data_IF_029971637088
#
_entry.id   IF_029971637088
#
_cell.length_a   1.000
_cell.length_b   1.000
_cell.length_c   1.000
_cell.angle_alpha   90.00
_cell.angle_beta   90.00
_cell.angle_gamma   90.00
#
_symmetry.space_group_name_H-M   'P 1'
#
loop_
_entity.id
_entity.type
_entity.pdbx_description
1 polymer ?
#
# COMPACT_ATOMS: atom_id res chain seq x y z
N UNK A 1 11.84 13.54 6.90
CA UNK A 1 13.51 13.52 5.74
C UNK A 1 14.40 11.85 6.00
N UNK A 2 13.95 10.91 5.01
CA UNK A 2 14.75 9.46 5.30
C UNK A 2 15.84 9.86 4.47
N UNK A 3 17.06 9.87 4.96
CA UNK A 3 18.41 9.88 4.45
C UNK A 3 18.72 8.43 3.81
N UNK A 4 17.72 7.49 4.84
CA UNK A 4 18.25 6.17 4.03
C UNK A 4 17.08 5.20 4.87
N UNK A 5 17.32 4.05 4.12
CA UNK A 5 15.83 2.53 4.57
C UNK A 5 17.30 1.62 4.93
N UNK A 6 16.36 1.07 5.96
CA UNK A 6 17.37 -0.36 5.94
C UNK A 6 16.52 -1.50 5.74
N UNK A 7 16.76 -2.34 4.96
CA UNK A 7 16.29 -3.88 4.60
C UNK A 7 16.88 -4.51 5.62
N UNK A 8 16.12 -5.24 6.89
CA UNK A 8 16.76 -5.80 7.76
C UNK A 8 16.80 -7.23 7.21
N UNK A 9 15.85 -7.70 6.08
CA UNK A 9 15.59 -9.05 5.74
C UNK A 9 17.03 -9.47 4.69
N UNK A 10 17.29 -8.32 3.56
CA UNK A 10 18.54 -8.37 2.98
C UNK A 10 19.79 -7.65 3.49
N UNK A 11 19.71 -7.08 4.21
CA UNK A 11 20.83 -6.49 5.20
C UNK A 11 21.41 -5.30 4.23
N UNK A 12 20.71 -4.68 3.46
CA UNK A 12 20.96 -3.76 2.78
C UNK A 12 20.54 -2.38 3.26
N UNK A 13 21.77 -1.31 2.92
CA UNK A 13 21.20 0.04 3.41
C UNK A 13 20.82 0.73 2.20
N UNK A 14 19.82 1.24 1.90
CA UNK A 14 19.80 2.45 0.76
C UNK A 14 20.19 3.66 0.58
N UNK A 15 20.38 4.49 0.70
CA UNK A 15 20.31 6.22 0.52
C UNK A 15 19.71 6.55 -0.45
N UNK A 16 18.50 7.38 -0.09
CA UNK A 16 17.78 8.04 -0.84
C UNK A 16 18.25 9.24 -1.66
N UNK A 17 18.25 9.71 -2.61
CA UNK A 17 18.02 10.62 -3.22
C UNK A 17 16.64 11.42 -3.14
N UNK A 18 17.07 12.64 -2.58
CA UNK A 18 15.74 13.90 -1.86
C UNK A 18 14.31 13.56 -3.44
N UNK A 19 13.43 13.50 -2.46
CA UNK A 19 12.50 13.74 -3.37
C UNK A 19 11.27 12.19 -2.92
N UNK A 20 11.01 11.38 -2.06
CA UNK A 20 9.39 10.87 -2.09
C UNK A 20 8.80 11.10 -1.42
N UNK A 21 7.40 11.09 -1.23
CA UNK A 21 5.88 11.70 -0.82
C UNK A 21 6.08 11.11 0.80
N UNK A 22 6.89 9.93 1.25
CA UNK A 22 6.62 9.28 1.98
C UNK A 22 8.08 9.48 3.29
N UNK A 23 8.09 10.85 4.62
CA UNK A 23 9.19 11.07 5.52
C UNK A 23 9.43 9.62 6.47
N UNK A 24 9.04 8.50 6.29
CA UNK A 24 9.17 7.46 6.75
C UNK A 24 7.89 6.39 6.78
N UNK A 25 8.46 5.18 5.71
CA UNK A 25 7.63 3.97 5.83
C UNK A 25 7.55 2.83 6.36
N UNK A 26 6.99 2.28 7.26
CA UNK A 26 7.41 0.94 8.11
C UNK A 26 6.51 -0.17 7.31
N UNK A 27 7.76 -0.89 6.50
CA UNK A 27 6.56 -1.93 5.64
C UNK A 27 6.20 -3.18 6.52
N UNK A 28 5.35 -3.82 6.76
CA UNK A 28 5.11 -4.88 7.97
C UNK A 28 4.75 -6.29 7.24
N UNK A 29 5.61 -7.24 7.48
CA UNK A 29 5.12 -8.68 6.61
C UNK A 29 4.73 -9.61 8.33
N UNK A 30 3.68 -10.31 8.21
CA UNK A 30 3.20 -11.11 8.53
C UNK A 30 3.57 -12.08 8.82
N UNK A 31 4.86 -13.30 9.68
CA UNK A 31 4.99 -14.55 9.33
C UNK A 31 4.36 -15.65 11.02
N UNK A 32 3.56 -14.75 11.40
CA UNK A 32 2.63 -15.36 12.26
C UNK A 32 1.01 -14.58 12.90
N UNK A 33 0.45 -15.14 13.06
CA UNK A 33 -1.20 -14.40 12.55
C UNK A 33 -1.19 -13.15 13.75
N UNK A 34 -1.60 -11.98 13.14
CA UNK A 34 -1.76 -11.05 13.61
C UNK A 34 -2.36 -10.57 14.39
N UNK A 35 -2.93 -9.33 15.31
CA UNK A 35 -4.05 -8.99 16.29
C UNK A 35 -3.85 -7.48 16.01
N UNK A 36 -5.21 -6.88 15.82
CA UNK A 36 -5.54 -5.54 16.25
C UNK A 36 -4.64 -4.93 17.54
N UNK A 37 -4.68 -6.34 18.64
CA UNK A 37 -4.19 -5.47 19.70
C UNK A 37 -2.10 -4.97 19.36
N UNK A 38 -1.80 -6.24 18.76
CA UNK A 38 -0.55 -6.20 18.10
C UNK A 38 -0.24 -4.91 17.22
N UNK A 39 -0.90 -4.55 16.01
CA UNK A 39 -1.38 -3.67 15.02
C UNK A 39 -0.92 -2.37 15.93
N UNK A 40 -1.85 -1.87 17.38
CA UNK A 40 -2.09 -1.01 18.20
C UNK A 40 -1.07 -0.84 19.03
N UNK A 41 -0.27 -1.62 19.70
CA UNK A 41 0.82 -1.85 20.04
C UNK A 41 2.28 -0.82 19.65
N UNK A 42 2.38 -1.61 17.89
CA UNK A 42 3.83 -1.44 16.99
C UNK A 42 3.42 0.30 16.88
N UNK A 43 2.34 0.60 17.14
CA UNK A 43 1.97 1.65 16.23
C UNK A 43 2.04 2.95 17.46
N UNK A 44 1.50 2.69 19.27
CA UNK A 44 1.64 3.60 20.22
C UNK A 44 3.22 3.23 20.60
N UNK A 45 4.21 2.36 20.45
CA UNK A 45 5.09 2.11 21.02
C UNK A 45 6.49 2.93 20.07
N UNK A 46 6.21 3.17 18.21
CA UNK A 46 6.62 4.10 17.70
C UNK A 46 6.64 5.32 18.42
N UNK A 47 5.19 6.28 18.89
CA UNK A 47 5.30 7.51 19.59
C UNK A 47 5.88 7.42 20.80
N UNK A 48 5.71 6.49 21.54
CA UNK A 48 6.49 6.89 22.80
C UNK A 48 8.05 6.70 22.87
N UNK A 49 8.51 5.67 21.76
CA UNK A 49 10.01 5.73 21.34
C UNK A 49 10.62 7.00 21.20
N UNK A 50 9.81 7.84 20.40
CA UNK A 50 9.58 8.46 19.51
C UNK A 50 9.55 10.07 20.74
N UNK A 51 9.08 10.01 21.63
CA UNK A 51 8.81 11.32 22.84
C UNK A 51 9.87 11.27 23.94
N UNK A 52 10.10 9.69 24.20
CA UNK A 52 11.63 8.82 24.85
C UNK A 52 12.76 9.65 24.65
N UNK A 53 13.01 9.69 23.16
CA UNK A 53 14.31 9.70 22.70
C UNK A 53 14.14 11.42 23.00
N UNK A 54 12.80 12.35 22.24
CA UNK A 54 12.75 14.08 22.31
C UNK A 54 13.12 14.33 23.58
N UNK A 55 13.14 13.61 24.91
CA UNK A 55 12.74 13.82 26.36
C UNK A 55 14.63 13.67 26.65
N UNK A 56 14.80 12.69 26.09
CA UNK A 56 16.26 12.32 26.77
C UNK A 56 17.29 13.23 25.89
N UNK A 57 17.09 13.62 24.80
CA UNK A 57 17.71 14.68 24.35
C UNK A 57 17.84 16.03 24.67
N UNK A 58 16.74 16.80 24.90
CA UNK A 58 16.39 17.55 25.62
C UNK A 58 17.35 17.84 26.97
N UNK A 59 16.75 16.75 28.03
CA UNK A 59 17.58 16.78 29.11
C UNK A 59 19.41 16.74 28.87
N UNK A 60 19.77 15.88 27.81
CA UNK A 60 21.22 15.66 27.98
C UNK A 60 21.82 17.09 27.49
N UNK A 61 21.34 18.15 26.81
CA UNK A 61 21.17 19.30 25.80
C UNK A 61 21.56 20.15 27.24
N UNK A 62 20.32 20.09 28.50
CA UNK A 62 20.45 21.07 29.41
C UNK A 62 21.87 20.33 30.33
N UNK A 63 22.36 19.18 30.37
CA UNK A 63 23.62 18.88 30.92
C UNK A 63 24.68 19.02 30.53
N UNK A 64 24.70 19.14 29.01
CA UNK A 64 26.06 18.86 28.32
C UNK A 64 26.18 20.61 28.12
N UNK A 65 25.25 20.87 27.77
CA UNK A 65 25.46 22.83 27.27
C UNK A 65 26.75 23.05 26.16
N UNK A 66 26.74 22.58 25.35
CA UNK A 66 27.65 22.42 24.44
C UNK A 66 26.81 22.94 23.21
N UNK A 67 27.92 23.75 22.37
CA UNK A 67 27.28 24.49 20.51
C UNK A 67 26.60 23.12 20.08
N UNK A 68 27.95 22.46 19.85
CA UNK A 68 27.76 20.87 19.32
C UNK A 68 26.71 20.38 19.15
N UNK A 69 26.45 20.43 20.53
CA UNK A 69 25.14 19.11 20.58
C UNK A 69 24.01 20.00 20.59
N UNK A 70 23.89 21.22 20.68
CA UNK A 70 22.80 21.84 19.86
C UNK A 70 22.75 22.05 18.66
N UNK A 71 23.58 22.27 18.10
CA UNK A 71 23.59 21.76 16.18
C UNK A 71 22.98 20.05 15.89
N UNK A 72 23.50 19.28 16.69
CA UNK A 72 23.18 17.58 16.54
C UNK A 72 21.31 17.27 16.56
N UNK A 73 21.06 18.40 18.05
CA UNK A 73 19.83 18.51 18.46
C UNK A 73 18.91 19.04 17.19
N UNK A 74 19.35 20.10 16.67
CA UNK A 74 17.99 20.36 15.66
C UNK A 74 17.89 19.95 14.50
N UNK A 75 19.55 19.12 13.84
CA UNK A 75 19.08 18.56 12.86
C UNK A 75 18.41 17.17 13.34
N UNK A 76 18.62 16.44 14.59
CA UNK A 76 18.12 15.11 14.66
C UNK A 76 17.31 15.16 15.09
N UNK A 77 16.63 15.96 16.11
CA UNK A 77 15.35 16.03 16.80
C UNK A 77 14.40 16.98 15.95
N UNK A 78 14.47 17.92 15.41
CA UNK A 78 13.67 19.01 15.01
C UNK A 78 12.37 18.22 14.34
N UNK A 79 13.00 17.26 13.53
CA UNK A 79 12.25 16.21 12.53
C UNK A 79 11.26 15.18 13.30
N UNK A 80 12.17 14.85 14.59
CA UNK A 80 11.41 13.49 14.80
C UNK A 80 10.07 14.22 15.71
N UNK A 81 10.34 15.64 16.40
CA UNK A 81 9.65 16.59 17.31
C UNK A 81 8.53 16.94 16.30
N UNK A 82 9.07 16.96 15.43
CA UNK A 82 7.66 17.48 13.92
C UNK A 82 6.63 16.18 13.47
N UNK A 83 7.44 15.07 13.46
CA UNK A 83 6.74 13.80 12.98
C UNK A 83 5.96 13.52 14.58
N UNK A 84 6.33 13.50 15.30
CA UNK A 84 5.40 13.10 16.85
C UNK A 84 4.47 14.01 16.66
N UNK A 85 4.98 15.65 16.82
CA UNK A 85 3.47 16.35 16.37
C UNK A 85 2.04 15.92 15.51
N UNK A 86 2.63 15.87 14.30
CA UNK A 86 1.88 15.30 13.06
C UNK A 86 0.85 14.00 13.44
N UNK A 87 1.80 12.84 14.20
CA UNK A 87 0.95 11.79 14.37
C UNK A 87 0.19 11.76 15.41
N UNK A 88 0.56 13.05 16.38
CA UNK A 88 -0.49 13.28 17.50
C UNK A 88 -2.06 14.15 17.25
N UNK A 89 -2.10 14.83 16.42
CA UNK A 89 -2.82 16.17 15.89
C UNK A 89 -3.46 15.69 14.99
N UNK A 90 -3.20 14.27 14.00
CA UNK A 90 -3.63 13.81 13.32
C UNK A 90 -4.15 13.01 12.76
N UNK A 91 -5.76 12.80 12.45
CA UNK A 91 -6.92 11.73 12.71
C UNK A 91 -6.97 10.89 11.23
N UNK A 92 -5.95 10.98 10.87
CA UNK A 92 -5.50 10.45 9.17
C UNK A 92 -5.49 9.00 9.55
N UNK A 93 -5.82 7.70 8.61
CA UNK A 93 -5.86 6.31 9.17
C UNK A 93 -4.04 6.02 8.81
N UNK A 94 -3.40 6.85 8.31
CA UNK A 94 -2.05 6.19 7.81
C UNK A 94 -0.92 6.68 9.34
N UNK A 95 -1.82 7.51 10.37
CA UNK A 95 -0.82 8.30 11.39
C UNK A 95 -1.11 6.70 12.47
N UNK A 96 0.20 7.26 13.42
CA UNK A 96 0.37 5.85 14.37
C UNK A 96 -0.67 6.08 15.38
N UNK A 97 -1.10 7.51 16.22
CA UNK A 97 -2.34 7.69 16.65
C UNK A 97 -3.55 7.37 16.74
N UNK A 98 -3.59 7.84 14.97
CA UNK A 98 -4.91 6.84 14.48
C UNK A 98 -5.19 5.13 14.54
N UNK A 99 -4.31 5.08 13.74
CA UNK A 99 -3.96 3.28 14.17
C UNK A 99 -4.04 3.15 15.43
N UNK A 100 -3.53 3.46 16.34
CA UNK A 100 -3.22 3.02 18.16
C UNK A 100 -5.10 3.14 18.57
N UNK A 101 -5.79 4.33 17.76
CA UNK A 101 -6.70 4.51 18.65
C UNK A 101 -8.11 3.30 18.52
N UNK A 102 -8.50 2.96 19.75
CA UNK A 102 -9.67 1.80 19.91
C UNK A 102 -11.08 2.72 19.38
N UNK A 103 -11.22 3.87 19.11
CA UNK A 103 -12.43 4.38 18.73
C UNK A 103 -12.32 3.78 17.08
N UNK A 104 -11.64 3.50 16.67
CA UNK A 104 -11.48 2.94 14.70
C UNK A 104 -11.46 1.97 14.40
N UNK A 105 -11.59 1.14 13.28
CA UNK A 105 -11.33 -0.04 13.20
C UNK A 105 -10.24 -0.09 12.54
N UNK A 106 -8.96 0.64 12.14
CA UNK A 106 -7.94 0.74 11.29
C UNK A 106 -6.73 -0.30 11.45
N UNK A 107 -7.06 -0.55 13.13
CA UNK A 107 -5.64 -1.66 13.44
C UNK A 107 -6.31 -3.20 13.39
N UNK A 108 -8.01 -3.30 13.29
CA UNK A 108 -7.94 -4.45 13.08
C UNK A 108 -8.42 -4.63 11.51
N UNK A 109 -8.78 -4.06 10.51
CA UNK A 109 -8.65 -3.93 9.23
C UNK A 109 -7.38 -4.47 8.83
N UNK A 110 -6.50 -3.39 8.96
CA UNK A 110 -4.98 -3.81 9.00
C UNK A 110 -4.07 -5.33 9.35
N UNK A 111 -4.50 -5.59 11.07
CA UNK A 111 -4.58 -7.07 11.15
C UNK A 111 -5.14 -7.87 10.04
N UNK A 112 -6.42 -7.69 9.70
CA UNK A 112 -6.82 -8.87 9.08
C UNK A 112 -6.35 -9.00 7.37
N UNK A 113 -6.19 -7.97 6.61
CA UNK A 113 -5.42 -7.42 5.73
C UNK A 113 -4.00 -8.77 5.73
N UNK A 114 -3.20 -8.41 6.91
CA UNK A 114 -1.99 -9.07 6.93
C UNK A 114 -2.45 -10.10 6.98
N UNK A 115 -2.76 -10.39 7.61
CA UNK A 115 -3.39 -12.29 7.91
C UNK A 115 -3.84 -13.28 6.54
N UNK A 116 -5.00 -12.39 5.89
CA UNK A 116 -5.24 -12.50 4.42
C UNK A 116 -4.26 -12.78 3.58
N UNK A 117 -3.10 -11.70 3.54
CA UNK A 117 -2.22 -11.61 2.99
C UNK A 117 -0.85 -12.88 3.24
N UNK A 118 -0.94 -13.49 4.21
CA UNK A 118 -0.02 -14.00 4.56
C UNK A 118 -0.88 -15.87 4.08
N UNK A 119 -2.29 -16.12 4.99
CA UNK A 119 -2.22 -17.35 4.24
C UNK A 119 -2.54 -17.27 2.48
N UNK A 120 -2.95 -16.14 1.90
CA UNK A 120 -2.65 -16.25 -0.10
C UNK A 120 -1.08 -16.48 -0.35
N UNK A 121 -0.04 -15.96 0.51
CA UNK A 121 1.64 -16.49 0.63
C UNK A 121 1.94 -17.70 0.93
N UNK A 122 1.01 -18.38 1.51
CA UNK A 122 1.51 -20.00 2.18
C UNK A 122 0.42 -20.69 0.87
N UNK A 123 -0.29 -20.10 0.18
CA UNK A 123 -0.78 -21.26 -0.95
C UNK A 123 -2.29 -21.41 -0.78
N UNK A 124 -2.96 -21.18 0.65
CA UNK A 124 -4.02 -21.21 0.77
C UNK A 124 -4.80 -20.07 -0.10
N UNK A 125 -6.10 -20.87 0.39
CA UNK A 125 -7.34 -20.15 0.08
C UNK A 125 -8.07 -19.22 0.81
N UNK A 126 -8.13 -18.23 1.38
CA UNK A 126 -8.80 -17.94 2.63
C UNK A 126 -9.76 -17.70 2.58
N UNK A 127 -10.43 -17.80 3.64
CA UNK A 127 -12.00 -17.23 3.74
C UNK A 127 -12.39 -15.89 4.27
N UNK A 128 -13.31 -15.86 3.59
CA UNK A 128 -13.84 -14.66 3.43
C UNK A 128 -14.34 -13.46 4.82
N UNK A 129 -14.14 -12.57 4.74
CA UNK A 129 -13.72 -12.02 5.86
C UNK A 129 -15.04 -10.85 5.91
N UNK A 130 -15.76 -11.11 7.23
CA UNK A 130 -17.27 -9.87 6.95
C UNK A 130 -16.34 -8.56 7.47
N UNK A 131 -15.43 -8.46 8.46
CA UNK A 131 -14.95 -7.30 8.37
C UNK A 131 -14.56 -6.65 7.43
N UNK A 132 -13.78 -6.97 6.29
CA UNK A 132 -12.75 -6.66 5.21
C UNK A 132 -13.93 -6.31 3.80
N UNK A 133 -15.58 -7.45 3.81
CA UNK A 133 -16.24 -6.94 3.01
C UNK A 133 -17.45 -5.72 2.89
N UNK A 134 -16.75 -4.98 4.43
CA UNK A 134 -18.34 -4.32 5.32
C UNK A 134 -17.54 -3.06 5.31
N UNK A 135 -16.10 -3.06 5.06
CA UNK A 135 -14.79 -1.80 5.05
C UNK A 135 -14.70 -1.03 3.88
N UNK A 136 -14.62 0.00 3.73
CA UNK A 136 -14.35 1.30 2.90
C UNK A 136 -13.15 1.48 3.03
N UNK A 137 -12.00 1.51 3.58
CA UNK A 137 -10.83 1.95 3.46
C UNK A 137 -10.18 1.17 2.14
N UNK A 138 -9.22 1.76 1.04
CA UNK A 138 -8.72 1.35 0.39
C UNK A 138 -8.18 -0.32 -0.34
N UNK A 139 -7.55 -0.38 0.92
CA UNK A 139 -6.63 -2.14 0.83
C UNK A 139 -8.22 -3.10 1.22
N UNK A 140 -8.84 -2.61 1.82
CA UNK A 140 -9.91 -3.72 2.46
C UNK A 140 -10.90 -3.84 1.23
N UNK A 141 -11.00 -2.79 0.25
CA UNK A 141 -11.50 -2.93 -1.15
C UNK A 141 -10.77 -3.66 -1.92
N UNK A 142 -9.86 -3.99 -2.08
CA UNK A 142 -8.92 -4.58 -2.98
C UNK A 142 -9.21 -6.20 -2.61
N UNK A 143 -9.01 -6.25 -0.83
CA UNK A 143 -9.44 -7.66 -0.79
C UNK A 143 -10.79 -8.40 -1.27
N UNK A 144 -12.31 -7.17 -0.75
CA UNK A 144 -13.16 -7.23 -1.61
C UNK A 144 -13.43 -7.45 -2.90
N UNK A 145 -12.29 -6.96 -3.77
CA UNK A 145 -12.17 -7.29 -5.13
C UNK A 145 -11.96 -8.47 -5.73
N UNK A 146 -10.97 -9.59 -4.89
CA UNK A 146 -10.57 -10.19 -5.14
C UNK A 146 -11.18 -11.58 -5.12
N UNK A 147 -12.62 -11.53 -3.30
CA UNK A 147 -13.36 -12.30 -3.16
C UNK A 147 -14.21 -12.28 -3.95
N UNK A 148 -14.42 -10.89 -4.65
CA UNK A 148 -15.84 -11.17 -5.93
C UNK A 148 -15.44 -11.49 -6.91
N UNK A 149 -14.53 -11.42 -7.90
CA UNK A 149 -13.82 -12.17 -8.50
C UNK A 149 -13.76 -13.72 -8.23
N UNK A 150 -13.21 -14.29 -7.10
CA UNK A 150 -13.57 -15.61 -6.98
C UNK A 150 -15.21 -16.44 -6.89
N UNK A 151 -15.61 -15.42 -6.54
CA UNK A 151 -17.09 -15.98 -7.07
C UNK A 151 -17.86 -15.78 -8.24
N UNK A 152 -16.99 -15.62 -9.27
CA UNK A 152 -17.46 -15.36 -10.45
C UNK A 152 -18.03 -14.12 -10.57
N UNK A 153 -18.22 -12.86 -9.89
CA UNK A 153 -19.37 -11.89 -10.18
C UNK A 153 -18.11 -11.18 -10.54
N UNK A 154 -17.79 -11.03 -11.56
CA UNK A 154 -16.80 -10.02 -12.60
C UNK A 154 -17.35 -8.73 -13.28
N UNK A 155 -18.84 -8.73 -12.92
CA UNK A 155 -19.56 -7.37 -12.92
C UNK A 155 -19.39 -5.98 -12.22
N UNK A 156 -19.84 -6.89 -10.89
CA UNK A 156 -19.74 -6.46 -9.25
C UNK A 156 -18.17 -5.95 -9.15
N UNK A 157 -17.46 -6.61 -9.18
CA UNK A 157 -16.05 -6.39 -9.29
C UNK A 157 -15.26 -5.58 -9.80
N UNK A 158 -15.71 -5.11 -11.22
CA UNK A 158 -15.18 -3.96 -12.20
C UNK A 158 -15.67 -2.49 -11.65
N UNK A 159 -16.85 -2.72 -10.36
CA UNK A 159 -17.51 -1.51 -10.02
C UNK A 159 -16.65 -1.04 -8.69
N UNK A 160 -16.17 -2.25 -8.06
CA UNK A 160 -15.75 -1.55 -6.45
C UNK A 160 -14.84 -0.32 -6.59
N UNK A 161 -14.45 -0.36 -7.27
CA UNK A 161 -13.01 1.07 -7.12
C UNK A 161 -14.20 2.09 -7.53
N UNK A 162 -15.44 2.14 -8.21
CA UNK A 162 -15.85 3.51 -8.63
C UNK A 162 -15.87 4.78 -7.84
N UNK A 163 -15.67 4.53 -6.86
CA UNK A 163 -15.49 5.54 -5.70
C UNK A 163 -14.49 6.19 -5.31
N UNK A 164 -13.19 5.46 -5.14
CA UNK A 164 -11.98 5.69 -4.83
C UNK A 164 -11.54 6.88 -5.37
N UNK A 165 -10.96 7.59 -5.10
CA UNK A 165 -10.17 8.70 -5.09
C UNK A 165 -8.56 8.88 -5.03
N UNK A 166 -8.18 8.08 -6.38
CA UNK A 166 -6.74 8.37 -6.98
C UNK A 166 -5.46 8.94 -5.84
N UNK A 167 -6.28 10.14 -5.66
CA UNK A 167 -5.92 11.17 -4.96
C UNK A 167 -5.34 10.77 -2.81
N UNK A 168 -6.51 10.10 -2.68
CA UNK A 168 -6.53 10.05 -1.30
C UNK A 168 -5.74 8.41 -0.82
N UNK A 169 -5.48 7.84 -1.71
CA UNK A 169 -4.52 6.86 -1.95
C UNK A 169 -3.02 6.44 -1.49
N UNK A 170 -2.49 5.70 -0.48
CA UNK A 170 -1.23 5.51 -0.50
C UNK A 170 -0.04 5.28 -1.70
N UNK A 171 0.87 5.45 -1.38
CA UNK A 171 1.61 4.92 -2.49
C UNK A 171 1.51 3.03 -3.25
N UNK A 172 1.26 2.20 -1.53
CA UNK A 172 1.12 0.83 -1.87
C UNK A 172 -0.32 0.71 -2.52
N UNK A 173 -1.30 1.45 -1.87
CA UNK A 173 -2.47 1.28 -2.00
C UNK A 173 -2.79 1.48 -3.43
N UNK A 174 -1.97 2.71 -4.18
CA UNK A 174 -2.00 3.16 -5.60
C UNK A 174 -1.63 1.75 -6.38
N UNK A 175 -0.03 1.51 -5.84
CA UNK A 175 0.12 0.47 -6.66
C UNK A 175 -0.70 -1.16 -7.13
N UNK A 176 -1.69 -0.53 -6.10
CA UNK A 176 -2.54 -2.14 -5.89
C UNK A 176 -3.70 -1.70 -6.75
N UNK A 177 -4.48 -0.56 -6.43
CA UNK A 177 -5.67 -0.07 -6.90
C UNK A 177 -6.14 0.50 -8.45
N UNK A 178 -4.70 1.33 -8.37
CA UNK A 178 -5.00 1.77 -9.64
C UNK A 178 -4.71 1.34 -11.30
N UNK A 179 -3.84 -0.06 -11.22
CA UNK A 179 -3.94 -0.32 -12.22
C UNK A 179 -5.68 -1.25 -12.00
N UNK A 180 -5.91 -1.77 -11.32
CA UNK A 180 -7.76 -2.13 -11.39
C UNK A 180 -8.69 -1.32 -11.58
N UNK A 181 -8.36 0.23 -11.71
CA UNK A 181 -9.21 1.49 -12.46
C UNK A 181 -8.98 1.60 -13.46
N UNK A 182 -8.01 1.01 -14.03
CA UNK A 182 -7.73 1.23 -15.87
C UNK A 182 -7.84 0.36 -16.17
N UNK A 183 -7.68 -0.93 -15.55
CA UNK A 183 -8.17 -2.36 -16.63
C UNK A 183 -9.66 -2.03 -16.47
N UNK A 184 -10.58 -1.92 -15.80
CA UNK A 184 -11.75 -1.66 -15.59
C UNK A 184 -12.75 -0.63 -16.35
N UNK A 185 -12.12 0.41 -16.58
CA UNK A 185 -12.31 1.68 -17.35
C UNK A 185 -12.02 0.68 -18.63
N UNK A 186 -11.05 0.10 -19.08
CA UNK A 186 -10.80 -0.36 -20.65
C UNK A 186 -11.83 -1.46 -20.69
N UNK A 187 -12.03 -2.72 -19.97
CA UNK A 187 -13.08 -3.33 -20.24
C UNK A 187 -14.86 -2.71 -20.60
N UNK A 188 -15.04 -1.71 -19.42
CA UNK A 188 -16.20 -0.89 -19.71
C UNK A 188 -16.57 -0.13 -20.63
N UNK A 189 -15.19 0.13 -21.42
CA UNK A 189 -15.12 0.78 -22.65
C UNK A 189 -15.63 2.39 -22.01
N UNK A 190 -14.90 3.21 -21.30
CA UNK A 190 -15.27 4.23 -20.59
C UNK A 190 -14.03 5.46 -21.01
N UNK A 191 -14.18 5.71 -22.31
CA UNK A 191 -13.65 6.55 -22.80
C UNK A 191 -12.91 7.65 -22.26
N UNK A 192 -13.87 8.51 -21.72
CA UNK A 192 -13.33 9.82 -20.92
C UNK A 192 -13.00 9.61 -19.80
N UNK A 193 -13.07 8.13 -19.10
CA UNK A 193 -12.09 7.96 -17.64
C UNK A 193 -11.16 7.57 -18.31
N UNK A 194 -10.75 6.68 -19.18
CA UNK A 194 -9.11 6.64 -19.87
C UNK A 194 -8.47 7.53 -20.62
N UNK A 195 -9.33 8.73 -20.92
CA UNK A 195 -8.11 9.57 -21.75
C UNK A 195 -7.97 11.05 -20.04
N UNK A 196 -8.79 10.75 -19.14
CA UNK A 196 -8.25 11.36 -18.11
C UNK A 196 -7.35 10.59 -17.12
N UNK A 197 -7.03 9.06 -17.27
CA UNK A 197 -5.79 8.89 -16.83
C UNK A 197 -5.01 7.90 -17.11
N UNK A 198 -4.95 8.58 -18.81
CA UNK A 198 -3.85 8.36 -19.82
C UNK A 198 -2.62 8.26 -19.77
N UNK A 199 -2.42 9.54 -19.17
CA UNK A 199 -0.79 10.08 -18.41
C UNK A 199 -0.32 9.45 -17.29
N UNK A 200 -1.44 9.58 -16.38
CA UNK A 200 -0.92 8.80 -15.06
C UNK A 200 -0.61 6.79 -15.40
N UNK A 201 -1.35 6.42 -16.10
CA UNK A 201 -1.58 5.33 -16.79
C UNK A 201 -0.32 4.80 -17.54
N UNK A 202 0.30 5.61 -18.11
CA UNK A 202 1.48 5.40 -18.60
C UNK A 202 2.63 5.68 -18.02
N UNK A 203 2.92 6.50 -17.19
CA UNK A 203 3.72 6.72 -16.29
C UNK A 203 4.22 5.65 -15.30
N UNK A 204 2.60 4.94 -14.69
CA UNK A 204 2.62 4.41 -13.69
C UNK A 204 3.15 2.65 -14.94
N UNK A 205 2.81 2.00 -15.95
CA UNK A 205 3.03 1.20 -16.36
C UNK A 205 4.43 1.22 -16.70
N UNK A 206 5.34 2.44 -16.72
CA UNK A 206 6.76 2.02 -17.44
C UNK A 206 7.83 1.88 -16.21
N UNK A 207 7.01 2.55 -14.66
CA UNK A 207 7.75 2.10 -13.67
C UNK A 207 7.50 0.85 -12.97
N UNK A 208 6.32 -0.09 -13.27
CA UNK A 208 5.71 -1.22 -12.71
C UNK A 208 5.37 -2.44 -13.26
N UNK A 209 6.45 -2.84 -13.83
CA UNK A 209 6.30 -3.89 -15.31
C UNK A 209 6.24 -5.19 -14.87
N UNK A 210 6.19 -5.41 -13.33
CA UNK A 210 6.63 -6.91 -12.74
C UNK A 210 5.11 -6.70 -11.68
N UNK A 211 4.57 -6.50 -11.45
CA UNK A 211 2.91 -6.35 -11.05
C UNK A 211 2.45 -7.31 -12.12
N UNK A 212 1.32 -7.92 -11.54
CA UNK A 212 0.24 -8.78 -12.39
C UNK A 212 -1.12 -8.04 -13.15
N UNK A 213 -1.26 -7.39 -12.04
CA UNK A 213 -2.24 -6.48 -11.92
C UNK A 213 -2.27 -5.01 -13.47
N UNK A 214 -0.89 -4.55 -13.04
CA UNK A 214 0.04 -3.82 -14.04
C UNK A 214 0.02 -4.53 -15.73
N UNK A 215 0.63 -5.32 -15.31
CA UNK A 215 0.48 -6.35 -16.65
C UNK A 215 -0.61 -6.47 -17.54
N UNK A 216 -1.85 -6.61 -16.71
CA UNK A 216 -2.65 -7.15 -16.91
C UNK A 216 -3.68 -5.71 -17.78
N UNK A 217 -3.56 -4.35 -16.55
CA UNK A 217 -4.17 -3.29 -17.36
C UNK A 217 -3.58 -3.02 -18.17
N UNK A 218 -2.26 -2.83 -18.46
CA UNK A 218 -1.21 -2.93 -19.64
C UNK A 218 -1.73 -3.06 -20.91
N UNK A 219 -1.89 -4.37 -20.83
CA UNK A 219 -2.44 -5.21 -21.82
C UNK A 219 -3.75 -4.52 -22.12
N UNK A 220 -5.14 -4.74 -20.95
CA UNK A 220 -6.01 -3.89 -22.15
C UNK A 220 -6.17 -2.50 -22.20
N UNK A 221 -5.68 -1.73 -22.00
CA UNK A 221 -4.97 0.08 -22.20
C UNK A 221 -4.41 0.01 -23.76
N UNK A 222 -3.26 -0.57 -23.90
CA UNK A 222 -3.22 -0.75 -25.18
C UNK A 222 -3.70 -1.23 -26.13
N UNK A 223 -4.69 -2.64 -25.93
CA UNK A 223 -5.97 -3.07 -27.02
C UNK A 223 -6.92 -2.22 -27.21
N UNK A 224 -7.19 -1.35 -26.19
CA UNK A 224 -7.67 -0.35 -25.91
C UNK A 224 -7.80 0.68 -26.89
N UNK A 225 -6.09 1.16 -27.34
CA UNK A 225 -5.68 2.19 -27.62
C UNK A 225 -5.50 1.74 -29.13
N UNK A 226 -5.72 0.69 -29.59
CA UNK A 226 -5.60 0.12 -31.01
C UNK A 226 -4.09 -0.26 -31.31
N UNK A 227 -3.34 -0.65 -30.25
CA UNK A 227 -2.00 -1.22 -29.98
C UNK A 227 -2.10 -2.43 -30.00
N UNK A 228 -2.45 -3.67 -31.25
CA UNK A 228 -2.15 -4.72 -31.22
C UNK A 228 -1.20 -5.15 -30.74
N UNK A 229 0.05 -4.84 -31.60
CA UNK A 229 1.63 -5.77 -31.72
C UNK A 229 2.04 -5.23 -29.96
N UNK A 230 1.79 -4.31 -29.30
CA UNK A 230 2.00 -4.35 -27.76
C UNK A 230 1.20 -5.07 -26.98
N UNK A 231 -0.06 -5.18 -27.31
CA UNK A 231 -0.88 -5.95 -26.24
C UNK A 231 -0.84 -6.98 -26.33
N UNK A 232 -0.13 -7.69 -27.22
CA UNK A 232 0.18 -9.39 -27.75
C UNK A 232 1.47 -9.90 -27.01
N UNK A 233 2.51 -8.78 -27.05
CA UNK A 233 3.70 -8.94 -25.63
C UNK A 233 3.20 -9.10 -24.76
N UNK A 234 2.54 -8.20 -23.86
CA UNK A 234 1.94 -7.48 -22.62
C UNK A 234 1.50 -9.10 -22.12
N UNK A 235 0.54 -9.46 -23.51
CA UNK A 235 -0.30 -10.86 -23.18
C UNK A 235 0.23 -11.86 -22.58
N UNK A 236 1.35 -12.11 -23.55
CA UNK A 236 2.11 -12.81 -23.28
C UNK A 236 3.04 -12.74 -21.61
N UNK A 237 3.79 -11.69 -21.63
CA UNK A 237 4.26 -11.55 -20.43
C UNK A 237 3.45 -11.93 -19.11
N UNK A 238 2.20 -11.23 -19.28
CA UNK A 238 1.03 -11.37 -17.85
C UNK A 238 0.71 -13.01 -17.86
N UNK A 239 0.71 -13.78 -18.71
CA UNK A 239 0.26 -14.92 -18.73
C UNK A 239 1.60 -16.08 -17.97
N UNK A 240 2.58 -15.76 -18.55
CA UNK A 240 4.02 -16.16 -17.43
C UNK A 240 4.02 -15.57 -16.14
N UNK A 241 3.91 -14.52 -16.04
CA UNK A 241 3.89 -14.02 -14.28
C UNK A 241 2.86 -14.72 -14.09
N UNK A 242 1.49 -15.06 -14.31
CA UNK A 242 0.04 -15.25 -13.83
C UNK A 242 1.04 -16.88 -13.07
N UNK A 243 1.75 -17.56 -14.10
CA UNK A 243 2.43 -19.16 -13.81
C UNK A 243 2.72 -19.30 -12.42
N UNK A 244 3.36 -17.96 -11.88
CA UNK A 244 4.75 -18.20 -10.24
C UNK A 244 3.26 -17.47 -9.24
N UNK A 245 2.05 -17.19 -9.58
CA UNK A 245 1.37 -16.38 -8.58
C UNK A 245 0.83 -17.43 -7.62
N UNK A 246 0.11 -17.62 -6.65
CA UNK A 246 -0.51 -18.08 -5.47
C UNK A 246 -1.79 -18.60 -5.80
N UNK A 247 -2.22 -19.84 -5.68
CA UNK A 247 -3.49 -20.41 -6.02
C UNK A 247 -4.41 -19.17 -6.05
N UNK A 248 -4.89 -18.69 -4.72
CA UNK A 248 -6.37 -17.59 -4.96
C UNK A 248 -5.90 -16.02 -5.79
N UNK A 249 -5.08 -15.96 -6.19
CA UNK A 249 -4.43 -15.18 -6.93
C UNK A 249 -4.85 -14.97 -8.33
N UNK A 250 -4.92 -16.28 -8.98
CA UNK A 250 -4.60 -17.29 -10.27
C UNK A 250 -5.72 -17.25 -10.42
N UNK A 251 -6.88 -18.35 -9.36
CA UNK A 251 -7.90 -18.21 -9.71
C UNK A 251 -9.10 -16.85 -9.91
N UNK A 252 -8.82 -15.58 -9.27
CA UNK A 252 -9.46 -14.39 -9.31
C UNK A 252 -8.80 -13.59 -10.52
N UNK A 253 -7.46 -14.00 -11.18
CA UNK A 253 -7.33 -13.26 -12.27
C UNK A 253 -8.09 -14.63 -13.95
N UNK A 254 -7.83 -15.42 -13.88
CA UNK A 254 -9.11 -16.42 -14.56
C UNK A 254 -10.19 -16.03 -14.74
N UNK A 255 -10.68 -15.67 -13.37
CA UNK A 255 -12.44 -15.40 -13.20
C UNK A 255 -12.67 -14.06 -14.13
N UNK A 256 -11.80 -13.64 -13.96
CA UNK A 256 -11.35 -11.89 -14.53
C UNK A 256 -11.81 -11.73 -15.67
N UNK A 257 -10.81 -12.94 -16.57
CA UNK A 257 -10.34 -12.92 -17.93
C UNK A 257 -11.47 -14.26 -18.51
N UNK A 258 -12.36 -14.43 -18.16
CA UNK A 258 -13.55 -15.46 -18.70
C UNK A 258 -14.79 -13.97 -19.21
#
# INVERSE_FOLDING_TARGET
>A
FGLFSIDFASKKVKFFTFFGRAAGETKFSAKKKVTAKNIRNVASNGVIATAVFATLFITGGMIINQAWYYCFFCIGQLPALYLLFVNTFNSDRLYDCAIASEQNNFADVLAETLNLQREINDGKIPEESELIMRDNQPIALYFHYLFTLIKGEKDTALKIFDNVKIKDLTDEEYDLIFPEIVYSACVRGDGDKINTLKTAAENFFSLSPENIGALRAHYAFRKFCGDEKWSEILRSSYTKALESRPPFIRLAEENLTK
#
